data_IF_406871597069
#
_entry.id   IF_406871597069
#
_cell.length_a   1.000
_cell.length_b   1.000
_cell.length_c   1.000
_cell.angle_alpha   90.00
_cell.angle_beta   90.00
_cell.angle_gamma   90.00
#
_symmetry.space_group_name_H-M   'P 1'
#
loop_
_entity.id
_entity.type
_entity.pdbx_description
1 polymer ?
#
# COMPACT_ATOMS: atom_id res chain seq x y z
N UNK A 1 19.89 4.90 -1.96
CA UNK A 1 18.71 4.91 -3.08
C UNK A 1 19.22 4.86 -4.27
N UNK A 2 19.63 4.37 -4.85
CA UNK A 2 20.12 3.89 -6.27
C UNK A 2 20.10 2.20 -6.59
N UNK A 3 19.88 1.52 -5.67
CA UNK A 3 19.46 0.59 -6.18
C UNK A 3 18.12 -0.06 -5.71
N UNK A 4 17.29 0.17 -5.46
CA UNK A 4 15.79 0.85 -5.14
C UNK A 4 15.13 1.18 -6.61
N UNK A 5 15.39 2.21 -7.14
CA UNK A 5 15.28 2.79 -8.56
C UNK A 5 15.10 1.28 -9.26
N UNK A 6 15.95 1.06 -9.57
CA UNK A 6 16.67 -0.19 -10.09
C UNK A 6 15.52 -1.86 -10.28
N UNK A 7 15.44 -1.82 -8.59
CA UNK A 7 14.48 -2.74 -7.99
C UNK A 7 12.86 -2.26 -8.48
N UNK A 8 12.43 -1.24 -8.38
CA UNK A 8 10.62 -0.91 -8.66
C UNK A 8 10.82 -1.23 -10.28
N UNK A 9 12.19 -0.55 -10.75
CA UNK A 9 12.28 -0.44 -12.41
C UNK A 9 12.41 -1.97 -13.32
N UNK A 10 12.61 -2.89 -12.44
CA UNK A 10 12.53 -4.05 -12.96
C UNK A 10 11.14 -5.00 -12.93
N UNK A 11 10.84 -4.25 -11.63
CA UNK A 11 9.35 -4.85 -11.73
C UNK A 11 7.83 -4.28 -12.36
N UNK A 12 8.26 -3.02 -12.90
CA UNK A 12 7.39 -2.45 -13.54
C UNK A 12 7.55 -1.33 -14.74
N UNK A 13 7.95 -1.76 -15.77
CA UNK A 13 8.72 -1.06 -17.07
C UNK A 13 7.77 0.33 -17.40
N UNK A 14 6.25 0.26 -16.98
CA UNK A 14 4.99 1.41 -17.92
C UNK A 14 4.40 2.07 -17.01
N UNK A 15 4.55 2.06 -15.90
CA UNK A 15 3.66 2.64 -14.49
C UNK A 15 4.81 3.75 -14.47
N UNK A 16 3.82 5.82 -14.91
CA UNK A 16 4.13 6.59 -14.40
C UNK A 16 4.43 7.21 -13.27
N UNK A 17 3.14 6.92 -12.60
CA UNK A 17 2.82 6.43 -10.78
C UNK A 17 2.89 5.58 -10.52
N UNK A 18 4.11 5.19 -9.42
CA UNK A 18 4.31 4.45 -8.52
C UNK A 18 4.54 4.38 -7.03
N UNK A 19 3.10 4.03 -6.39
CA UNK A 19 3.20 3.90 -5.06
C UNK A 19 3.17 2.65 -4.14
N UNK A 20 4.23 2.96 -3.24
CA UNK A 20 4.26 2.03 -2.20
C UNK A 20 4.04 1.71 -0.74
N UNK A 21 3.08 1.37 -0.43
CA UNK A 21 2.92 1.48 1.17
C UNK A 21 2.57 0.33 1.91
N UNK A 22 3.43 -0.81 1.47
CA UNK A 22 3.32 -2.01 2.49
C UNK A 22 5.05 -1.69 2.61
N UNK A 23 5.01 -1.32 3.98
CA UNK A 23 6.55 -0.74 4.91
C UNK A 23 6.51 0.79 4.68
N UNK A 24 7.41 1.28 4.91
CA UNK A 24 7.83 3.00 4.88
C UNK A 24 7.15 3.69 3.36
N UNK A 25 6.19 4.62 3.61
CA UNK A 25 5.84 5.00 2.20
C UNK A 25 6.64 5.28 1.18
N UNK A 26 6.78 5.35 0.08
CA UNK A 26 7.04 5.58 -1.63
C UNK A 26 6.50 5.77 -2.08
N UNK A 27 6.16 7.20 -2.62
CA UNK A 27 5.91 7.80 -3.87
C UNK A 27 6.59 8.15 -4.85
N UNK A 28 6.50 7.97 -6.26
CA UNK A 28 7.33 8.38 -7.28
C UNK A 28 6.46 8.42 -8.63
N UNK A 29 6.83 9.39 -9.20
CA UNK A 29 6.50 9.77 -10.81
C UNK A 29 7.43 9.60 -11.18
N UNK A 30 7.16 9.08 -12.21
CA UNK A 30 8.49 9.26 -13.26
C UNK A 30 9.72 8.25 -13.09
N UNK A 31 9.81 7.93 -11.91
CA UNK A 31 10.85 7.34 -11.26
C UNK A 31 11.48 7.97 -9.86
N UNK A 32 10.88 9.38 -10.20
CA UNK A 32 11.59 10.18 -9.15
C UNK A 32 10.46 10.44 -7.72
N UNK A 33 11.31 10.07 -7.01
CA UNK A 33 10.58 10.70 -5.37
C UNK A 33 9.89 11.81 -5.65
N UNK A 34 8.04 11.82 -5.05
CA UNK A 34 7.63 12.55 -5.26
C UNK A 34 6.97 13.04 -3.39
N UNK A 35 7.43 14.75 -3.38
CA UNK A 35 7.05 15.02 -2.03
C UNK A 35 5.92 15.75 -2.05
N UNK A 36 5.05 16.16 -1.51
CA UNK A 36 3.77 16.84 -1.30
C UNK A 36 3.91 18.04 -0.38
N UNK A 37 2.92 19.46 -0.50
CA UNK A 37 3.13 20.60 -0.05
C UNK A 37 2.85 20.45 1.57
N UNK A 38 1.88 19.29 2.07
CA UNK A 38 1.72 18.73 3.81
C UNK A 38 0.92 17.42 3.36
N UNK A 39 1.29 16.74 4.55
CA UNK A 39 0.79 15.35 4.91
C UNK A 39 -0.61 14.89 4.67
N UNK A 40 -2.05 16.26 4.60
CA UNK A 40 -3.45 15.81 4.34
C UNK A 40 -2.77 15.31 2.75
N UNK A 41 -2.28 16.28 1.34
CA UNK A 41 -2.23 15.80 0.04
C UNK A 41 -1.66 14.54 -0.18
N UNK A 42 -0.80 13.87 0.83
CA UNK A 42 -0.55 12.50 0.33
C UNK A 42 -1.08 11.26 1.25
N UNK A 43 -1.45 11.88 2.29
CA UNK A 43 -2.71 11.25 3.01
C UNK A 43 -3.87 10.84 2.00
N UNK A 44 -4.53 12.20 1.28
CA UNK A 44 -5.37 12.16 0.59
C UNK A 44 -5.36 11.40 -0.92
N UNK A 45 -3.89 11.28 -1.46
CA UNK A 45 -3.63 10.15 -2.76
C UNK A 45 -3.73 8.81 -2.28
N UNK A 46 -2.80 8.74 -0.99
CA UNK A 46 -3.01 7.19 -0.82
C UNK A 46 -4.71 6.66 -0.41
N UNK A 47 -4.92 7.26 0.20
CA UNK A 47 -6.82 6.78 0.35
C UNK A 47 -7.18 6.35 -0.68
N UNK A 48 -7.17 7.86 -1.86
CA UNK A 48 -7.93 7.39 -2.91
C UNK A 48 -7.25 6.52 -4.03
N UNK A 49 -5.70 6.43 -3.99
CA UNK A 49 -5.13 4.97 -4.45
C UNK A 49 -5.71 3.11 -3.66
N UNK A 50 -5.66 3.45 -2.72
CA UNK A 50 -6.18 2.10 -1.59
C UNK A 50 -8.02 1.93 -1.99
N UNK A 51 -8.28 3.20 -2.05
CA UNK A 51 -9.93 2.89 -2.66
C UNK A 51 -10.27 3.31 -3.62
N UNK A 52 -9.33 2.98 -4.92
CA UNK A 52 -9.45 3.01 -5.92
C UNK A 52 -10.83 2.74 -7.12
N UNK A 53 -10.67 1.47 -6.67
CA UNK A 53 -12.60 1.07 -7.32
C UNK A 53 -13.60 1.24 -6.54
N UNK A 54 -13.90 2.77 -6.38
CA UNK A 54 -14.75 3.88 -5.80
C UNK A 54 -15.00 5.00 -6.13
N UNK A 55 -16.29 5.56 -6.37
CA UNK A 55 -15.55 6.86 -6.67
C UNK A 55 -15.94 7.34 -5.20
N UNK A 56 -15.29 8.45 -4.16
CA UNK A 56 -15.56 9.19 -3.41
C UNK A 56 -16.36 10.44 -3.28
N UNK A 57 -16.99 10.90 -2.56
CA UNK A 57 -18.38 12.13 -2.52
C UNK A 57 -16.89 13.16 -2.03
N UNK A 58 -16.77 14.28 -2.32
CA UNK A 58 -16.10 15.19 -1.99
C UNK A 58 -16.46 15.93 -0.18
N UNK A 59 -17.50 15.78 0.22
CA UNK A 59 -18.05 15.90 1.47
C UNK A 59 -17.38 14.74 2.45
N UNK A 60 -17.31 13.31 2.18
CA UNK A 60 -16.87 12.58 2.78
C UNK A 60 -15.31 12.56 2.94
N UNK A 61 -14.34 12.85 2.33
CA UNK A 61 -13.24 13.30 1.77
C UNK A 61 -12.80 14.27 2.30
N UNK A 62 -13.96 15.46 2.41
CA UNK A 62 -13.54 16.51 3.43
C UNK A 62 -13.49 16.07 5.22
N UNK A 63 -15.07 15.16 5.45
CA UNK A 63 -14.87 15.09 6.69
C UNK A 63 -13.97 14.15 7.39
N UNK A 64 -13.49 13.54 6.43
CA UNK A 64 -12.43 11.99 6.55
C UNK A 64 -11.31 13.22 6.68
N UNK A 65 -10.64 13.81 6.10
CA UNK A 65 -9.51 14.81 6.27
C UNK A 65 -9.55 15.96 7.25
N UNK A 66 -10.93 16.67 7.05
CA UNK A 66 -10.68 17.89 8.04
C UNK A 66 -12.02 17.79 9.12
N UNK A 67 -11.84 16.65 9.79
CA UNK A 67 -13.32 16.80 10.66
C UNK A 67 -13.53 17.53 11.59
N UNK A 68 -12.33 18.28 12.25
CA UNK A 68 -12.22 19.34 12.88
C UNK A 68 -13.02 20.36 12.42
N UNK A 69 -13.07 20.79 11.67
CA UNK A 69 -13.15 21.82 10.46
C UNK A 69 -14.81 22.31 9.70
N UNK A 70 -15.45 23.02 10.48
CA UNK A 70 -16.92 23.20 9.87
C UNK A 70 -16.69 23.39 8.40
N UNK A 71 -18.42 22.35 8.03
CA UNK A 71 -18.17 21.91 6.22
C UNK A 71 -18.05 22.82 5.22
N UNK A 72 -17.77 24.33 5.43
CA UNK A 72 -17.38 25.07 4.20
C UNK A 72 -15.98 25.53 4.25
N UNK A 73 -14.94 25.25 5.28
CA UNK A 73 -13.86 25.13 5.73
C UNK A 73 -13.04 24.24 5.13
N UNK A 74 -13.72 22.88 5.65
CA UNK A 74 -13.55 21.37 5.35
C UNK A 74 -13.03 21.02 3.79
N UNK A 75 -14.15 21.83 2.49
CA UNK A 75 -14.29 21.34 1.42
C UNK A 75 -13.78 22.59 0.69
N UNK A 76 -12.95 23.79 1.57
CA UNK A 76 -12.13 24.57 0.85
C UNK A 76 -10.52 23.98 0.75
N UNK A 77 -10.55 23.16 2.34
CA UNK A 77 -9.28 22.50 2.33
C UNK A 77 -9.27 21.61 1.53
N UNK A 78 -10.04 20.60 0.89
CA UNK A 78 -10.17 19.52 0.05
C UNK A 78 -10.07 20.15 -1.15
N UNK A 79 -10.51 21.27 -1.30
CA UNK A 79 -10.26 21.92 -2.88
C UNK A 79 -9.25 22.25 -3.12
N UNK A 80 -7.92 22.86 -2.57
CA UNK A 80 -6.59 23.32 -2.23
C UNK A 80 -6.10 21.88 -2.59
N UNK A 81 -6.10 20.50 -1.64
CA UNK A 81 -5.51 19.95 -1.52
C UNK A 81 -5.35 19.13 -3.06
N UNK A 82 -6.65 19.03 -4.02
CA UNK A 82 -6.84 18.21 -4.90
C UNK A 82 -6.41 19.37 -5.86
N UNK A 83 -5.69 20.62 -5.63
CA UNK A 83 -5.00 21.45 -6.68
C UNK A 83 -3.39 21.27 -6.28
N UNK A 84 -3.34 21.02 -5.04
CA UNK A 84 -1.53 20.89 -5.05
C UNK A 84 -1.88 19.25 -5.19
N UNK A 85 -2.25 18.24 -4.96
CA UNK A 85 -2.17 17.16 -5.72
C UNK A 85 -1.98 16.73 -7.26
N UNK A 86 -2.78 17.82 -7.98
CA UNK A 86 -2.92 17.37 -9.44
C UNK A 86 -1.50 18.44 -10.12
N UNK A 87 -1.41 19.31 -9.17
CA UNK A 87 0.14 19.94 -9.41
C UNK A 87 1.70 19.29 -9.32
N UNK A 88 1.55 18.22 -8.12
CA UNK A 88 2.25 17.54 -8.17
C UNK A 88 1.95 16.58 -8.78
N UNK A 89 1.31 16.15 -9.29
CA UNK A 89 1.22 14.53 -10.43
C UNK A 89 1.52 14.95 -12.00
N UNK A 90 1.69 15.92 -11.56
CA UNK A 90 1.97 16.89 -13.36
C UNK A 90 0.37 16.57 -13.97
N UNK A 91 -0.68 16.24 -13.69
CA UNK A 91 -1.97 15.60 -14.20
C UNK A 91 -2.48 16.49 -15.16
N UNK A 92 -2.16 15.57 -16.35
CA UNK A 92 -2.67 16.09 -17.58
C UNK A 92 -4.18 15.68 -18.11
N UNK A 93 -4.72 16.94 -18.29
CA UNK A 93 -6.28 16.86 -18.52
C UNK A 93 -6.65 15.55 -19.93
N UNK A 94 -5.63 15.13 -21.07
CA UNK A 94 -5.87 14.32 -22.17
C UNK A 94 -5.75 13.00 -20.92
N UNK A 95 -4.97 12.78 -20.27
CA UNK A 95 -4.96 11.45 -19.68
C UNK A 95 -5.00 11.89 -18.04
N UNK A 96 -6.22 12.08 -17.53
CA UNK A 96 -5.93 12.44 -16.09
C UNK A 96 -5.78 11.07 -15.45
N UNK A 97 -4.78 11.32 -14.46
CA UNK A 97 -4.34 9.97 -12.65
C UNK A 97 -5.55 10.90 -11.61
N UNK A 98 -6.39 11.77 -11.80
CA UNK A 98 -6.93 12.31 -10.81
C UNK A 98 -8.29 12.66 -11.09
N UNK A 99 -9.59 11.60 -11.23
CA UNK A 99 -11.25 12.14 -11.89
C UNK A 99 -11.63 12.59 -10.97
N UNK A 100 -11.54 14.44 -11.26
CA UNK A 100 -12.68 15.06 -10.55
C UNK A 100 -14.11 15.37 -11.31
N UNK A 101 -15.17 15.36 -10.32
CA UNK A 101 -16.27 16.13 -10.55
C UNK A 101 -16.85 17.15 -9.51
N UNK A 102 -17.90 17.64 -9.49
CA UNK A 102 -18.73 18.72 -9.08
C UNK A 102 -18.95 17.92 -7.53
N UNK A 103 -18.99 16.25 -7.37
CA UNK A 103 -19.75 15.67 -6.55
C UNK A 103 -18.33 14.80 -6.18
N UNK A 104 -17.90 14.00 -6.58
CA UNK A 104 -16.85 12.89 -6.64
C UNK A 104 -15.53 13.30 -6.65
N UNK A 105 -14.84 12.44 -6.29
CA UNK A 105 -13.21 12.50 -6.70
C UNK A 105 -12.98 10.85 -6.55
N UNK A 106 -12.13 10.41 -7.52
CA UNK A 106 -11.51 8.69 -7.72
C UNK A 106 -10.27 9.16 -8.55
N UNK A 107 -9.31 8.26 -7.96
CA UNK A 107 -8.10 7.83 -9.12
C UNK A 107 -8.22 7.40 -10.17
N UNK A 108 -7.85 7.59 -11.61
CA UNK A 108 -8.20 7.03 -13.02
C UNK A 108 -7.82 5.70 -12.87
N UNK A 109 -8.93 4.60 -13.06
CA UNK A 109 -8.16 3.36 -13.65
C UNK A 109 -7.47 3.03 -14.46
N UNK A 110 -6.32 3.39 -14.48
CA UNK A 110 -5.24 4.25 -15.32
C UNK A 110 -3.97 3.01 -15.21
N UNK A 111 -3.34 2.07 -16.58
CA UNK A 111 -2.27 1.25 -16.35
C UNK A 111 -1.20 1.96 -15.76
N UNK A 112 -1.08 3.01 -15.85
CA UNK A 112 -0.10 4.24 -15.66
C UNK A 112 0.66 4.44 -14.27
N UNK A 113 -1.33 3.84 -13.60
CA UNK A 113 -0.73 3.72 -11.64
C UNK A 113 -0.17 2.41 -11.37
N UNK A 114 0.84 1.66 -10.57
CA UNK A 114 0.51 1.05 -9.76
C UNK A 114 0.87 1.58 -8.45
N UNK A 115 0.27 0.55 -7.81
CA UNK A 115 -0.01 0.32 -6.29
C UNK A 115 0.67 -1.16 -6.06
N UNK A 116 1.31 -1.15 -4.92
CA UNK A 116 1.97 -2.55 -4.28
C UNK A 116 0.52 -3.39 -3.41
N UNK A 117 -0.43 -2.27 -2.28
CA UNK A 117 -1.53 -3.10 -2.47
C UNK A 117 -2.51 -3.79 -3.24
N UNK A 118 -2.61 -3.26 -4.26
CA UNK A 118 -3.12 -3.41 -5.32
C UNK A 118 -2.90 -4.73 -6.55
N UNK A 119 -1.21 -4.56 -6.49
CA UNK A 119 -0.36 -5.66 -6.41
C UNK A 119 -0.72 -7.42 -5.42
N UNK A 120 -0.34 -6.95 -4.14
CA UNK A 120 -0.31 -8.03 -3.47
C UNK A 120 -1.68 -8.67 -3.54
N UNK A 121 -2.92 -7.90 -3.34
CA UNK A 121 -3.75 -8.68 -3.48
C UNK A 121 -3.91 -9.06 -4.52
N UNK A 122 -3.59 -8.80 -5.85
CA UNK A 122 -3.60 -9.61 -7.13
C UNK A 122 -2.86 -11.01 -7.28
N UNK A 123 -1.93 -10.91 -6.65
CA UNK A 123 -1.13 -11.67 -6.41
C UNK A 123 -1.78 -13.45 -5.35
N UNK A 124 -2.85 -12.81 -4.78
CA UNK A 124 -3.14 -13.76 -3.71
C UNK A 124 -4.65 -13.77 -4.33
N UNK A 125 -5.12 -13.42 -5.46
CA UNK A 125 -6.37 -13.43 -6.08
C UNK A 125 -6.22 -15.42 -6.39
N UNK A 126 -7.29 -16.01 -6.34
CA UNK A 126 -7.88 -17.05 -7.16
C UNK A 126 -8.15 -18.46 -6.16
N UNK A 127 -8.35 -19.38 -6.28
CA UNK A 127 -8.41 -20.47 -5.35
C UNK A 127 -7.10 -21.50 -4.90
N UNK A 128 -6.08 -21.10 -5.65
CA UNK A 128 -4.51 -22.00 -5.35
C UNK A 128 -3.22 -20.80 -5.92
N UNK A 129 -3.22 -20.03 -4.73
CA UNK A 129 -2.21 -19.26 -4.59
C UNK A 129 -0.77 -20.03 -4.94
N UNK A 130 0.10 -20.06 -5.94
CA UNK A 130 1.02 -21.09 -6.06
C UNK A 130 2.48 -20.25 -5.37
N UNK A 131 3.40 -21.59 -5.01
CA UNK A 131 4.74 -20.93 -4.03
C UNK A 131 5.86 -19.10 -4.75
N UNK A 132 5.41 -19.13 -5.97
CA UNK A 132 6.36 -18.04 -6.50
C UNK A 132 5.42 -16.82 -6.70
N UNK A 133 3.91 -16.99 -6.46
CA UNK A 133 3.21 -16.03 -6.35
C UNK A 133 3.71 -15.35 -4.77
N UNK A 134 3.36 -16.69 -4.16
CA UNK A 134 3.35 -16.33 -2.40
C UNK A 134 4.45 -15.41 -2.27
N UNK A 135 5.65 -16.36 -2.80
CA UNK A 135 7.13 -15.40 -2.70
C UNK A 135 7.13 -14.05 -3.18
N UNK A 136 6.28 -13.32 -4.67
CA UNK A 136 6.45 -12.25 -4.78
C UNK A 136 5.69 -11.36 -3.78
N UNK A 137 4.36 -11.71 -3.57
CA UNK A 137 3.66 -11.15 -2.38
C UNK A 137 4.43 -10.65 -1.13
N UNK A 138 5.14 -11.78 -0.56
CA UNK A 138 5.92 -11.93 0.49
C UNK A 138 7.05 -10.74 0.28
N UNK A 139 7.44 -10.20 -0.98
CA UNK A 139 8.40 -9.77 -0.85
C UNK A 139 7.97 -8.03 -1.20
N UNK A 140 6.72 -7.93 -1.63
CA UNK A 140 6.11 -6.48 -1.67
C UNK A 140 5.71 -6.16 -0.34
N UNK A 141 5.33 -6.73 0.89
CA UNK A 141 5.25 -6.82 2.44
C UNK A 141 6.70 -6.32 3.17
N UNK A 142 6.65 -5.14 2.73
CA UNK A 142 8.00 -4.83 3.19
C UNK A 142 8.47 -4.38 4.84
N UNK A 143 7.12 -4.02 5.64
CA UNK A 143 6.84 -3.87 6.89
C UNK A 143 4.94 -3.23 6.51
N UNK A 144 4.84 -2.87 8.09
CA UNK A 144 3.83 -2.15 8.38
C UNK A 144 3.04 -1.26 7.39
N UNK A 145 1.84 -1.66 6.76
CA UNK A 145 1.22 -0.92 5.61
C UNK A 145 1.46 0.75 6.73
N UNK A 146 2.02 2.24 5.56
CA UNK A 146 2.18 2.97 5.75
C UNK A 146 3.18 3.01 7.32
N UNK A 147 4.04 2.10 7.48
CA UNK A 147 4.74 2.31 8.55
C UNK A 147 5.39 3.36 9.42
N UNK A 148 5.11 4.17 10.54
CA UNK A 148 5.46 5.04 11.27
C UNK A 148 4.55 6.69 10.72
N UNK A 149 3.49 6.09 9.85
CA UNK A 149 2.80 7.54 9.38
C UNK A 149 1.61 7.64 10.52
N UNK A 150 1.02 8.91 10.76
CA UNK A 150 -0.01 9.20 11.19
C UNK A 150 -0.40 10.66 11.14
N UNK A 151 -1.49 10.80 10.72
CA UNK A 151 -1.71 12.16 10.25
C UNK A 151 -2.97 12.84 11.57
N UNK A 152 -2.47 14.11 11.70
CA UNK A 152 -2.93 14.71 13.08
C UNK A 152 -4.17 15.36 12.56
N UNK A 153 -5.09 15.36 13.35
CA UNK A 153 -6.53 15.86 13.44
C UNK A 153 -7.06 15.84 12.18
N UNK A 154 -7.29 14.14 12.04
CA UNK A 154 -8.05 13.33 10.76
C UNK A 154 -8.47 12.32 11.27
N UNK A 155 -9.38 12.37 12.48
CA UNK A 155 -10.19 10.51 13.32
C UNK A 155 -10.43 9.55 12.62
N UNK A 156 -11.51 10.07 11.17
CA UNK A 156 -11.46 8.93 10.45
C UNK A 156 -10.55 8.22 9.43
N UNK A 157 -9.41 9.38 9.10
CA UNK A 157 -8.36 8.91 8.42
C UNK A 157 -7.35 7.63 8.94
N UNK A 158 -7.47 7.93 10.49
CA UNK A 158 -6.57 7.25 11.49
C UNK A 158 -7.39 6.22 11.80
N UNK A 159 -8.88 5.93 11.47
CA UNK A 159 -9.46 4.56 11.96
C UNK A 159 -9.30 4.00 10.74
N UNK A 160 -9.33 4.56 9.72
CA UNK A 160 -9.06 3.64 8.05
C UNK A 160 -8.14 3.09 8.18
N UNK A 161 -6.81 3.73 8.20
CA UNK A 161 -5.34 3.87 8.47
C UNK A 161 -5.76 2.56 9.06
N UNK A 162 -5.91 2.00 10.33
CA UNK A 162 -5.43 1.03 11.55
C UNK A 162 -6.57 -0.07 10.72
N UNK A 163 -7.67 -0.31 10.68
CA UNK A 163 -8.45 -1.34 9.65
C UNK A 163 -8.03 -1.96 8.70
N UNK A 164 -7.18 -0.68 7.80
CA UNK A 164 -6.16 -1.36 6.24
C UNK A 164 -4.88 -1.90 6.94
N UNK A 165 -4.26 -1.35 7.97
CA UNK A 165 -3.14 -2.39 8.92
C UNK A 165 -3.40 -3.92 8.96
N UNK A 166 -4.33 -3.43 10.00
CA UNK A 166 -5.13 -5.31 10.63
C UNK A 166 -5.20 -6.14 9.54
N UNK A 167 -6.40 -5.84 8.20
CA UNK A 167 -6.59 -6.76 7.68
C UNK A 167 -5.21 -6.87 6.44
N UNK A 168 -4.13 -5.87 6.32
CA UNK A 168 -2.98 -5.97 5.49
C UNK A 168 -2.26 -7.19 6.12
N UNK A 169 -1.91 -6.48 7.53
CA UNK A 169 -1.18 -7.42 8.27
C UNK A 169 -1.50 -9.04 8.56
N UNK A 170 -3.03 -9.71 9.05
CA UNK A 170 -3.32 -11.25 8.58
C UNK A 170 -3.34 -11.49 7.79
N UNK A 171 -3.21 -11.24 5.93
CA UNK A 171 -3.06 -11.66 5.03
C UNK A 171 -1.44 -11.71 4.68
N UNK A 172 -0.86 -10.59 5.02
CA UNK A 172 1.05 -10.76 5.61
C UNK A 172 1.57 -11.97 5.87
N UNK A 173 0.80 -12.39 7.23
CA UNK A 173 1.00 -13.47 8.11
C UNK A 173 0.46 -14.93 7.38
N UNK A 174 -0.62 -14.61 7.10
CA UNK A 174 -0.87 -16.01 6.12
C UNK A 174 -0.11 -16.35 4.93
N UNK A 175 0.54 -15.28 4.09
CA UNK A 175 1.58 -15.38 3.42
C UNK A 175 2.65 -15.95 3.50
N UNK A 176 3.12 -15.96 4.77
CA UNK A 176 4.16 -16.56 5.36
C UNK A 176 3.84 -17.52 5.72
N UNK A 177 2.64 -18.20 6.56
CA UNK A 177 2.88 -18.82 7.13
C UNK A 177 2.79 -20.15 6.11
N UNK A 178 2.06 -20.20 4.67
CA UNK A 178 2.27 -21.12 3.80
C UNK A 178 3.20 -20.73 3.03
N UNK A 179 4.19 -20.06 2.81
CA UNK A 179 5.16 -20.08 2.51
C UNK A 179 5.96 -21.15 3.44
N UNK A 180 5.78 -21.15 4.63
CA UNK A 180 6.78 -22.26 5.56
C UNK A 180 5.75 -23.43 5.74
N UNK A 181 5.11 -23.85 5.05
CA UNK A 181 4.70 -25.30 4.71
C UNK A 181 5.45 -26.68 4.33
N UNK A 182 5.68 -27.06 4.46
CA UNK A 182 6.94 -28.44 4.31
C UNK A 182 7.06 -28.83 2.96
N UNK A 183 5.85 -28.58 2.53
CA UNK A 183 5.74 -29.22 0.87
C UNK A 183 5.68 -27.78 -0.06
N UNK A 184 5.72 -26.91 0.54
CA UNK A 184 5.73 -25.50 -0.34
C UNK A 184 7.10 -24.79 -0.90
N UNK A 185 7.75 -25.59 -0.19
CA UNK A 185 9.37 -25.49 -0.62
C UNK A 185 9.54 -27.48 -1.33
N UNK A 186 10.12 -27.92 -2.18
CA UNK A 186 10.43 -29.29 -2.42
C UNK A 186 11.76 -29.33 -1.35
N UNK A 187 12.11 -30.79 -2.14
CA UNK A 187 13.46 -31.31 -0.71
C UNK A 187 14.91 -30.60 -0.42
N UNK A 188 14.84 -29.13 -1.37
CA UNK A 188 15.88 -27.80 -0.68
C UNK A 188 15.07 -26.56 -1.36
N UNK A 189 15.24 -26.00 0.20
CA UNK A 189 15.73 -24.92 0.56
C UNK A 189 15.32 -24.90 2.14
N UNK A 190 15.86 -25.12 3.25
CA UNK A 190 16.06 -24.83 4.29
C UNK A 190 16.18 -23.49 4.58
N UNK A 191 17.30 -22.96 3.87
CA UNK A 191 17.35 -21.69 4.09
C UNK A 191 16.72 -20.66 3.99
N UNK A 192 15.77 -21.01 2.68
CA UNK A 192 14.42 -20.08 2.62
C UNK A 192 13.06 -20.04 3.46
N UNK A 193 13.14 -21.25 3.95
CA UNK A 193 12.52 -21.85 4.99
C UNK A 193 12.23 -20.95 6.25
N UNK A 194 13.57 -20.82 6.78
CA UNK A 194 14.28 -20.31 7.98
C UNK A 194 13.85 -18.71 7.82
N UNK A 195 14.05 -17.97 6.37
CA UNK A 195 13.87 -16.50 5.72
C UNK A 195 12.53 -16.59 6.50
N UNK A 196 12.00 -17.21 5.28
CA UNK A 196 9.95 -16.76 5.69
C UNK A 196 9.75 -17.31 7.41
N UNK A 197 10.15 -18.01 8.19
CA UNK A 197 10.12 -17.81 9.20
C UNK A 197 10.23 -16.71 10.48
N UNK A 198 11.83 -16.39 10.44
CA UNK A 198 12.02 -15.29 10.55
C UNK A 198 11.54 -14.13 10.24
N UNK A 199 10.88 -14.19 9.19
CA UNK A 199 10.01 -13.09 9.03
C UNK A 199 9.04 -12.83 9.09
N UNK A 200 8.30 -14.39 9.50
CA UNK A 200 7.26 -14.44 10.14
C UNK A 200 7.10 -13.94 11.96
N UNK A 201 8.30 -14.26 12.10
CA UNK A 201 8.48 -13.73 14.09
C UNK A 201 8.58 -12.72 13.79
N UNK A 202 9.14 -11.90 12.72
CA UNK A 202 9.68 -10.05 13.14
C UNK A 202 7.85 -9.76 12.82
N UNK A 203 7.49 -9.88 12.10
CA UNK A 203 5.89 -9.69 12.25
C UNK A 203 5.12 -9.71 12.89
N UNK A 204 4.80 -10.88 13.53
CA UNK A 204 4.15 -11.43 14.48
C UNK A 204 4.71 -12.05 15.55
N UNK A 205 5.68 -11.10 16.54
CA UNK A 205 6.41 -11.98 16.98
C UNK A 205 5.21 -12.46 18.45
N UNK A 206 4.24 -12.44 18.59
CA UNK A 206 3.46 -13.32 19.48
C UNK A 206 2.68 -14.68 18.96
N UNK A 207 2.98 -14.85 17.37
CA UNK A 207 2.88 -16.14 17.10
C UNK A 207 3.43 -17.16 17.07
N UNK A 208 3.08 -18.25 18.21
CA UNK A 208 3.93 -18.77 18.58
C UNK A 208 3.68 -20.21 17.42
N UNK A 209 3.02 -19.87 16.20
CA UNK A 209 2.94 -21.15 15.27
C UNK A 209 4.37 -20.46 14.48
N UNK A 210 4.81 -19.16 14.53
CA UNK A 210 5.87 -18.99 13.50
C UNK A 210 7.02 -19.06 14.12
N UNK A 211 7.39 -19.18 15.79
CA UNK A 211 8.62 -19.91 16.46
C UNK A 211 8.71 -21.13 16.18
N UNK A 212 7.62 -22.01 15.76
CA UNK A 212 7.61 -23.47 15.39
C UNK A 212 7.99 -23.64 14.67
N UNK A 213 7.44 -23.10 13.59
CA UNK A 213 8.22 -23.13 11.97
C UNK A 213 9.54 -22.83 11.80
N UNK A 214 10.22 -21.69 12.21
CA UNK A 214 11.36 -21.11 12.69
C UNK A 214 12.25 -22.60 13.34
N UNK A 215 11.88 -23.35 14.69
CA UNK A 215 12.65 -24.09 15.14
C UNK A 215 12.68 -25.39 14.56
N UNK A 216 11.69 -25.98 13.57
CA UNK A 216 11.75 -26.98 13.06
C UNK A 216 12.91 -26.59 11.56
N UNK A 217 12.73 -25.18 10.64
CA UNK A 217 13.60 -25.20 9.43
C UNK A 217 15.20 -24.78 10.10
N UNK A 218 15.35 -25.04 11.58
CA UNK A 218 17.02 -24.78 12.06
C UNK A 218 17.33 -26.22 12.19
N UNK A 219 16.51 -27.50 12.91
CA UNK A 219 16.85 -28.58 13.23
C UNK A 219 17.39 -29.72 11.97
#
# INVERSE_FOLDING_TARGET
MTQFLETIRAAVPTAQLTIALLGPPRIALDGLPLSFAYEKVSALLVYLAVEADRAHTRTALADLLWPEQGEAAARHSLSQALFQLRRSLHDDPANPLVLTTRTSVRLSPNPAIWLDVTAFHQLLRGAAVNVPQLKQASALYRGEFLEGWSIDGSAGFEEWLLLTREHLHVRACDVLRQLTEPHALGDGDATELCDHARRWVALDPLCEEAYRRLMRALA
#
